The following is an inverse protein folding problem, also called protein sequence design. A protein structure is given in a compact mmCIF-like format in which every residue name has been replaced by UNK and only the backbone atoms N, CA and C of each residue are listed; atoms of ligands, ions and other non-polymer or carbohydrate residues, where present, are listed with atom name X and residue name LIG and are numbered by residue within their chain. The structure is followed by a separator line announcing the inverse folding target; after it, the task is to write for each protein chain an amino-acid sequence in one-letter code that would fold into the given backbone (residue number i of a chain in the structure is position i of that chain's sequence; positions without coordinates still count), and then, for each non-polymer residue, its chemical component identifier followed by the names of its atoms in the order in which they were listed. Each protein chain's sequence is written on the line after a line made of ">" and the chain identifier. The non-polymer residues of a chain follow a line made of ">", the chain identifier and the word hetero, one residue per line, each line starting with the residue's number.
data_IF_439319523644
#
_entry.id   IF_439319523644
#
_cell.length_a   1.000
_cell.length_b   1.000
_cell.length_c   1.000
_cell.angle_alpha   90.00
_cell.angle_beta   90.00
_cell.angle_gamma   90.00
#
_symmetry.space_group_name_H-M   'P 1'
#
loop_
_entity.id
_entity.type
_entity.pdbx_description
1 polymer ?
2 non-polymer ?
3 non-polymer ?
4 water ?
#
# COMPACT_ATOMS: atom_id res chain seq x y z
N UNK A 3 25.73 4.20 -6.35
CA UNK A 3 24.79 3.10 -5.95
C UNK A 3 24.99 2.77 -4.46
N UNK A 4 24.68 3.73 -3.58
CA UNK A 4 24.68 3.55 -2.12
C UNK A 4 23.57 2.60 -1.68
N UNK A 5 23.68 2.05 -0.46
CA UNK A 5 22.78 0.99 0.07
C UNK A 5 21.33 1.51 0.14
N UNK A 6 21.11 2.74 0.61
CA UNK A 6 19.76 3.34 0.79
C UNK A 6 19.09 3.52 -0.58
N UNK A 7 19.79 4.11 -1.55
CA UNK A 7 19.32 4.28 -2.95
C UNK A 7 18.95 2.91 -3.52
N UNK A 8 19.85 1.93 -3.38
CA UNK A 8 19.71 0.54 -3.87
C UNK A 8 18.45 -0.10 -3.27
N UNK A 9 18.27 0.01 -1.96
CA UNK A 9 17.09 -0.56 -1.25
C UNK A 9 15.82 0.18 -1.71
N UNK A 10 15.89 1.49 -1.94
CA UNK A 10 14.73 2.28 -2.43
C UNK A 10 14.41 1.93 -3.89
N UNK A 11 15.41 1.55 -4.70
CA UNK A 11 15.14 1.03 -6.07
C UNK A 11 14.34 -0.27 -5.96
N UNK A 12 14.71 -1.17 -5.04
CA UNK A 12 13.95 -2.42 -4.82
C UNK A 12 12.52 -2.06 -4.42
N UNK A 13 12.34 -1.11 -3.50
CA UNK A 13 11.01 -0.63 -3.07
C UNK A 13 10.23 -0.11 -4.28
N UNK A 14 10.87 0.70 -5.13
CA UNK A 14 10.22 1.27 -6.34
C UNK A 14 9.80 0.13 -7.28
N UNK A 15 10.63 -0.91 -7.41
CA UNK A 15 10.31 -2.10 -8.22
C UNK A 15 9.05 -2.76 -7.71
N UNK A 16 8.97 -2.98 -6.39
CA UNK A 16 7.78 -3.57 -5.72
C UNK A 16 6.57 -2.69 -6.03
N UNK A 17 6.69 -1.38 -5.82
CA UNK A 17 5.57 -0.42 -6.05
C UNK A 17 5.07 -0.57 -7.49
N UNK A 18 5.97 -0.59 -8.47
CA UNK A 18 5.60 -0.76 -9.90
C UNK A 18 4.83 -2.07 -10.07
N UNK A 19 5.28 -3.15 -9.44
CA UNK A 19 4.60 -4.46 -9.55
C UNK A 19 3.21 -4.36 -8.92
N UNK A 20 3.08 -3.74 -7.75
CA UNK A 20 1.76 -3.64 -7.05
C UNK A 20 0.77 -2.87 -7.94
N UNK A 21 1.26 -1.96 -8.79
CA UNK A 21 0.41 -1.11 -9.67
C UNK A 21 0.22 -1.76 -11.05
N UNK A 22 0.85 -2.91 -11.32
CA UNK A 22 0.93 -3.53 -12.67
C UNK A 22 -0.34 -4.33 -12.97
N UNK A 23 -0.60 -4.61 -14.24
CA UNK A 23 -1.79 -5.38 -14.70
C UNK A 23 -1.82 -6.76 -14.02
N UNK A 24 -0.64 -7.34 -13.77
CA UNK A 24 -0.41 -8.64 -13.10
C UNK A 24 -1.35 -8.79 -11.89
N UNK A 25 -1.50 -7.74 -11.08
CA UNK A 25 -2.19 -7.80 -9.76
C UNK A 25 -3.46 -6.95 -9.74
N UNK A 26 -3.91 -6.43 -10.89
CA UNK A 26 -5.00 -5.43 -10.99
C UNK A 26 -6.31 -5.99 -10.42
N UNK A 27 -6.54 -7.30 -10.49
CA UNK A 27 -7.81 -7.92 -10.07
C UNK A 27 -8.05 -7.72 -8.57
N UNK A 28 -6.99 -7.60 -7.75
CA UNK A 28 -7.10 -7.42 -6.28
C UNK A 28 -6.42 -6.13 -5.80
N UNK A 29 -5.61 -5.46 -6.63
CA UNK A 29 -4.89 -4.23 -6.23
C UNK A 29 -5.78 -3.00 -6.41
N UNK A 30 -6.78 -3.04 -7.29
CA UNK A 30 -7.47 -1.82 -7.78
C UNK A 30 -8.10 -1.02 -6.63
N UNK A 31 -8.65 -1.61 -5.54
CA UNK A 31 -9.21 -0.79 -4.46
C UNK A 31 -8.17 0.09 -3.75
N UNK A 32 -6.88 -0.19 -3.95
CA UNK A 32 -5.75 0.47 -3.25
C UNK A 32 -5.06 1.48 -4.16
N UNK A 33 -5.55 1.69 -5.38
CA UNK A 33 -4.90 2.57 -6.39
C UNK A 33 -5.00 4.04 -5.96
N UNK A 34 -6.12 4.42 -5.34
CA UNK A 34 -6.43 5.84 -5.01
C UNK A 34 -6.92 5.92 -3.57
N UNK A 35 -6.88 7.11 -2.94
CA UNK A 35 -7.39 7.26 -1.58
C UNK A 35 -8.85 6.79 -1.51
N UNK A 36 -9.21 6.12 -0.41
CA UNK A 36 -10.62 5.75 -0.12
C UNK A 36 -11.46 7.03 -0.22
N UNK A 37 -12.44 7.05 -1.12
CA UNK A 37 -13.42 8.16 -1.22
C UNK A 37 -14.57 7.84 -0.26
N UNK A 38 -14.40 8.19 1.02
CA UNK A 38 -15.34 7.83 2.12
C UNK A 38 -16.76 8.30 1.78
N UNK A 39 -16.89 9.57 1.40
CA UNK A 39 -18.18 10.23 1.05
C UNK A 39 -18.86 9.49 -0.10
N UNK A 40 -18.12 9.22 -1.18
CA UNK A 40 -18.62 8.54 -2.40
C UNK A 40 -19.09 7.12 -2.08
N UNK A 41 -18.43 6.43 -1.15
CA UNK A 41 -18.73 5.02 -0.78
C UNK A 41 -19.74 4.95 0.37
N UNK A 42 -20.14 6.10 0.93
CA UNK A 42 -21.11 6.20 2.04
C UNK A 42 -20.50 5.80 3.37
N UNK A 43 -19.17 5.84 3.49
CA UNK A 43 -18.42 5.41 4.69
C UNK A 43 -18.18 6.63 5.59
N UNK A 44 -19.24 7.14 6.21
CA UNK A 44 -19.23 8.45 6.91
C UNK A 44 -18.51 8.36 8.26
N UNK A 45 -18.07 7.16 8.66
CA UNK A 45 -17.28 6.93 9.90
C UNK A 45 -15.81 6.63 9.56
N UNK A 46 -15.46 6.56 8.27
CA UNK A 46 -14.12 6.11 7.82
C UNK A 46 -13.03 6.96 8.47
N UNK A 47 -13.16 8.29 8.42
CA UNK A 47 -12.12 9.24 8.88
C UNK A 47 -12.14 9.39 10.41
N UNK A 48 -13.17 8.88 11.09
CA UNK A 48 -13.20 8.80 12.57
C UNK A 48 -12.41 7.57 13.03
N UNK A 49 -12.40 6.51 12.23
CA UNK A 49 -11.79 5.20 12.59
C UNK A 49 -10.35 5.16 12.05
N UNK A 50 -10.12 5.70 10.85
CA UNK A 50 -8.79 5.70 10.18
C UNK A 50 -8.20 7.10 10.27
N UNK A 51 -7.21 7.28 11.14
CA UNK A 51 -6.57 8.59 11.43
C UNK A 51 -5.55 8.94 10.35
N UNK A 52 -4.96 7.93 9.70
CA UNK A 52 -3.87 8.11 8.71
C UNK A 52 -4.17 7.29 7.46
N UNK A 53 -5.05 7.79 6.56
CA UNK A 53 -5.35 7.09 5.31
C UNK A 53 -4.07 6.92 4.49
N UNK A 54 -3.98 5.83 3.74
CA UNK A 54 -2.82 5.57 2.85
C UNK A 54 -3.30 4.71 1.69
N UNK A 55 -2.67 4.89 0.53
CA UNK A 55 -3.03 4.19 -0.72
C UNK A 55 -1.81 4.24 -1.64
N UNK A 56 -1.83 3.47 -2.72
CA UNK A 56 -0.63 3.31 -3.58
C UNK A 56 -0.33 4.60 -4.35
N UNK A 57 -1.33 5.42 -4.69
CA UNK A 57 -1.09 6.71 -5.41
C UNK A 57 -0.28 7.64 -4.50
N UNK A 58 -0.58 7.64 -3.20
CA UNK A 58 0.14 8.46 -2.19
C UNK A 58 1.56 7.92 -2.03
N UNK A 59 1.72 6.59 -1.97
CA UNK A 59 3.07 5.96 -1.87
C UNK A 59 3.86 6.35 -3.13
N UNK A 60 3.23 6.31 -4.30
CA UNK A 60 3.91 6.65 -5.59
C UNK A 60 4.34 8.12 -5.56
N UNK A 61 3.46 9.03 -5.12
CA UNK A 61 3.77 10.48 -5.05
C UNK A 61 4.97 10.69 -4.11
N UNK A 62 4.98 10.01 -2.96
CA UNK A 62 6.06 10.16 -1.95
C UNK A 62 7.37 9.61 -2.53
N UNK A 63 7.32 8.49 -3.26
CA UNK A 63 8.54 7.90 -3.90
C UNK A 63 9.07 8.88 -4.95
N UNK A 64 8.20 9.41 -5.81
CA UNK A 64 8.56 10.35 -6.91
C UNK A 64 9.20 11.61 -6.32
N UNK A 65 8.71 12.07 -5.17
CA UNK A 65 9.16 13.32 -4.48
C UNK A 65 10.38 13.05 -3.60
N UNK A 66 10.91 11.82 -3.58
CA UNK A 66 12.07 11.41 -2.73
C UNK A 66 11.74 11.70 -1.26
N UNK A 67 10.49 11.46 -0.85
CA UNK A 67 10.03 11.62 0.55
C UNK A 67 10.64 10.50 1.40
N UNK A 68 10.61 9.26 0.92
CA UNK A 68 11.14 8.09 1.67
C UNK A 68 12.67 8.17 1.72
N UNK A 69 13.23 8.13 2.93
CA UNK A 69 14.70 8.19 3.14
C UNK A 69 15.27 6.77 3.18
N UNK A 70 14.44 5.75 3.46
CA UNK A 70 14.90 4.33 3.50
C UNK A 70 13.72 3.39 3.21
N UNK A 71 14.03 2.11 3.02
CA UNK A 71 13.04 1.05 2.70
C UNK A 71 12.03 0.90 3.84
N UNK A 72 12.49 1.03 5.08
CA UNK A 72 11.66 0.90 6.31
C UNK A 72 10.50 1.90 6.25
N UNK A 73 10.77 3.14 5.84
CA UNK A 73 9.75 4.22 5.78
C UNK A 73 8.71 3.89 4.71
N UNK A 74 9.16 3.44 3.54
CA UNK A 74 8.28 2.99 2.42
C UNK A 74 7.39 1.84 2.90
N UNK A 75 7.99 0.81 3.50
CA UNK A 75 7.27 -0.40 3.97
C UNK A 75 6.20 0.00 4.99
N UNK A 76 6.50 0.95 5.88
CA UNK A 76 5.57 1.42 6.93
C UNK A 76 4.29 1.99 6.28
N UNK A 77 4.41 2.72 5.17
CA UNK A 77 3.24 3.28 4.44
C UNK A 77 2.46 2.16 3.76
N UNK A 78 3.13 1.22 3.10
CA UNK A 78 2.42 0.09 2.43
C UNK A 78 1.66 -0.71 3.50
N UNK A 79 2.29 -0.98 4.64
CA UNK A 79 1.64 -1.78 5.70
C UNK A 79 0.52 -0.98 6.37
N UNK A 80 0.68 0.34 6.51
CA UNK A 80 -0.38 1.23 7.05
C UNK A 80 -1.63 1.09 6.18
N UNK A 81 -1.44 1.10 4.86
CA UNK A 81 -2.55 0.95 3.88
C UNK A 81 -3.30 -0.35 4.17
N UNK A 82 -2.60 -1.47 4.34
CA UNK A 82 -3.22 -2.79 4.62
C UNK A 82 -3.88 -2.76 6.00
N UNK A 83 -3.18 -2.25 7.01
CA UNK A 83 -3.67 -2.17 8.41
C UNK A 83 -4.98 -1.38 8.47
N UNK A 84 -5.07 -0.26 7.75
CA UNK A 84 -6.31 0.56 7.69
C UNK A 84 -7.45 -0.32 7.17
N UNK A 85 -7.18 -1.11 6.14
CA UNK A 85 -8.18 -2.01 5.51
C UNK A 85 -8.67 -3.03 6.56
N UNK A 86 -7.74 -3.63 7.31
CA UNK A 86 -8.04 -4.68 8.32
C UNK A 86 -8.75 -4.07 9.53
N UNK A 87 -8.48 -2.80 9.84
CA UNK A 87 -9.10 -2.09 10.99
C UNK A 87 -10.56 -1.76 10.66
N UNK A 88 -10.82 -1.20 9.48
CA UNK A 88 -12.14 -0.60 9.14
C UNK A 88 -13.14 -1.68 8.72
N UNK A 89 -12.70 -2.71 7.99
CA UNK A 89 -13.59 -3.65 7.27
C UNK A 89 -13.81 -4.92 8.08
N UNK A 90 -15.04 -5.49 8.05
CA UNK A 90 -15.26 -6.81 8.62
C UNK A 90 -14.40 -7.80 7.83
N UNK A 91 -13.81 -8.82 8.49
CA UNK A 91 -12.81 -9.67 7.85
C UNK A 91 -13.33 -10.52 6.67
N UNK A 92 -14.65 -10.57 6.46
CA UNK A 92 -15.30 -11.37 5.38
C UNK A 92 -15.62 -10.49 4.16
N UNK A 93 -15.32 -9.18 4.20
CA UNK A 93 -15.54 -8.25 3.06
C UNK A 93 -14.54 -8.59 1.95
N UNK A 94 -14.97 -8.49 0.69
CA UNK A 94 -14.13 -8.79 -0.50
C UNK A 94 -12.82 -7.98 -0.44
N UNK A 95 -12.87 -6.73 0.01
CA UNK A 95 -11.68 -5.82 0.02
C UNK A 95 -10.60 -6.40 0.94
N UNK A 96 -10.98 -7.11 2.00
CA UNK A 96 -10.01 -7.70 2.97
C UNK A 96 -9.30 -8.87 2.29
N UNK A 97 -10.03 -9.72 1.57
CA UNK A 97 -9.45 -10.85 0.80
C UNK A 97 -8.45 -10.28 -0.22
N UNK A 98 -8.79 -9.16 -0.86
CA UNK A 98 -7.94 -8.49 -1.87
C UNK A 98 -6.69 -7.93 -1.18
N UNK A 99 -6.86 -7.28 -0.02
CA UNK A 99 -5.74 -6.75 0.79
C UNK A 99 -4.75 -7.87 1.13
N UNK A 100 -5.26 -9.00 1.64
CA UNK A 100 -4.46 -10.18 2.04
C UNK A 100 -3.60 -10.64 0.86
N UNK A 101 -4.21 -10.78 -0.31
CA UNK A 101 -3.52 -11.24 -1.55
C UNK A 101 -2.45 -10.23 -1.95
N UNK A 102 -2.77 -8.94 -1.96
CA UNK A 102 -1.77 -7.92 -2.37
C UNK A 102 -0.66 -7.83 -1.31
N UNK A 103 -0.97 -8.01 -0.03
CA UNK A 103 0.06 -7.95 1.04
C UNK A 103 0.98 -9.17 0.91
N UNK A 104 0.46 -10.33 0.52
CA UNK A 104 1.30 -11.52 0.26
C UNK A 104 2.32 -11.17 -0.83
N UNK A 105 1.88 -10.57 -1.93
CA UNK A 105 2.77 -10.15 -3.05
C UNK A 105 3.85 -9.23 -2.46
N UNK A 106 3.44 -8.22 -1.70
CA UNK A 106 4.34 -7.21 -1.09
C UNK A 106 5.36 -7.89 -0.17
N UNK A 107 4.89 -8.66 0.82
CA UNK A 107 5.77 -9.19 1.90
C UNK A 107 6.82 -10.13 1.30
N UNK A 108 6.44 -10.98 0.35
CA UNK A 108 7.37 -11.99 -0.22
C UNK A 108 8.44 -11.28 -1.05
N UNK A 109 8.09 -10.23 -1.80
CA UNK A 109 9.11 -9.51 -2.59
C UNK A 109 9.93 -8.56 -1.70
N UNK A 110 9.31 -7.91 -0.71
CA UNK A 110 10.02 -7.04 0.26
C UNK A 110 11.11 -7.86 0.97
N UNK A 111 10.82 -9.13 1.27
CA UNK A 111 11.74 -10.06 1.96
C UNK A 111 13.01 -10.29 1.12
N UNK A 112 12.94 -10.11 -0.20
CA UNK A 112 14.07 -10.31 -1.15
C UNK A 112 14.88 -9.01 -1.29
N UNK A 113 14.76 -8.09 -0.33
CA UNK A 113 15.55 -6.83 -0.24
C UNK A 113 17.04 -7.14 -0.38
N UNK A 114 17.80 -6.45 -1.27
CA UNK A 114 19.25 -6.60 -1.30
C UNK A 114 19.91 -6.01 -0.04
N UNK A 115 20.93 -6.70 0.48
CA UNK A 115 21.68 -6.30 1.70
C UNK A 115 22.87 -5.42 1.29
X LIG B 1 1.85 -11.91 4.94
X LIG B 1 1.21 -11.16 3.92
X LIG B 1 2.09 -13.32 4.56
X LIG B 1 1.25 -13.80 3.52
X LIG C 1 6.90 11.75 6.26
X LIG C 1 6.45 11.61 4.92
X LIG C 1 7.53 13.06 6.55
X LIG C 1 8.45 13.47 5.57
X LIG D 1 -14.59 -4.12 11.70
X LIG D 1 -15.71 -4.92 11.36
X LIG D 1 -13.74 -4.73 12.75
X LIG D 1 -12.57 -5.35 12.25
X LIG E 1 -14.59 -1.86 -2.76
X LIG E 1 -13.44 -3.96 -3.06
X LIG E 1 -15.72 -2.43 -3.33
X LIG E 1 -16.52 -0.65 2.33
X LIG E 1 -17.39 -1.15 4.56
X LIG E 1 -16.99 -1.59 5.94
X LIG E 1 -17.92 -1.29 7.10
X LIG E 1 -9.25 0.30 0.91
X LIG E 1 -10.66 0.17 0.59
X LIG E 1 -11.57 -0.07 1.52
X LIG E 1 -11.29 -0.23 2.71
X LIG E 1 -12.99 -0.22 1.03
X LIG E 1 -14.03 -0.35 1.94
X LIG E 1 -15.32 -0.52 1.45
X LIG E 1 -15.53 -0.54 0.07
X LIG E 1 -14.43 -0.40 -0.77
X LIG E 1 -13.18 -0.26 -0.30
X LIG E 1 -14.60 -0.44 -2.26
X LIG E 1 -13.57 0.28 -2.93
X LIG E 1 -13.94 0.77 -4.22
X LIG E 1 -13.45 -2.65 -2.62
X LIG E 1 -14.56 -4.51 -3.64
X LIG E 1 -15.70 -3.74 -3.78
X LIG E 1 -17.65 -0.44 1.90
X LIG E 1 -16.30 -1.01 3.60
X LIG E 1 -19.23 -1.60 6.64
X LIG E 1 -19.11 -2.70 5.73
X LIG E 1 -17.77 -2.51 5.04
#
# INVERSE_FOLDING_TARGET
>A
GSMGKLSEQLKHCNGILKELLSKKHAAYAWPFYKPVDASALGLHDYHDIIKHPMDLSTVKRKMENRDYRDAQEFAADVRLMFSNCYKYNPPDHDVVAMARKLQDVFEFRYAKMPD
>B hetero
1 EDO C1 O1 C2 O2
>C hetero
1 EDO C1 O1 C2 O2
>D hetero
1 EDO C1 O1 C2 O2
>E hetero
1 ULQ C15 C17 C20 C21 C24 C26 C28 C01 N02 C03 O04 C05 C06 C07 C08 C09 N10 C11 O13 C14 C16 C18 C19 O22 N23 O29 C30 C31
#
